data_IF_243878673772
#
_entry.id   IF_243878673772
#
_cell.length_a   1.000
_cell.length_b   1.000
_cell.length_c   1.000
_cell.angle_alpha   90.00
_cell.angle_beta   90.00
_cell.angle_gamma   90.00
#
_symmetry.space_group_name_H-M   'P 1'
#
loop_
_entity.id
_entity.type
_entity.pdbx_description
1 polymer ?
#
# COMPACT_ATOMS: atom_id res chain seq x y z
N UNK A 1 -14.09 43.57 9.65
CA UNK A 1 -13.01 42.57 9.20
C UNK A 1 -13.44 41.31 9.10
N UNK A 2 -14.05 40.53 7.84
CA UNK A 2 -14.46 39.11 8.01
C UNK A 2 -13.38 38.36 7.56
N UNK A 3 -13.28 37.13 7.85
CA UNK A 3 -12.54 35.94 7.68
C UNK A 3 -13.25 35.20 6.96
N UNK A 4 -12.48 35.18 5.81
CA UNK A 4 -13.19 33.97 4.57
C UNK A 4 -13.15 32.37 4.82
N UNK A 5 -13.50 32.21 5.89
CA UNK A 5 -13.69 30.85 5.93
C UNK A 5 -14.23 30.42 4.35
N UNK A 6 -13.76 29.32 4.01
CA UNK A 6 -14.57 28.61 2.86
C UNK A 6 -15.51 27.93 3.07
N UNK A 7 -16.72 28.30 3.14
CA UNK A 7 -17.38 27.27 3.28
C UNK A 7 -18.04 25.79 3.73
N UNK A 8 -18.28 25.64 4.97
CA UNK A 8 -18.67 23.84 4.91
C UNK A 8 -18.91 23.30 3.66
N UNK A 9 -19.99 23.99 3.86
CA UNK A 9 -21.14 23.53 2.28
C UNK A 9 -20.61 23.39 0.54
N UNK A 10 -19.18 24.54 0.21
CA UNK A 10 -19.00 24.62 -0.22
C UNK A 10 -18.35 23.07 -0.49
N UNK A 11 -17.19 22.78 0.11
CA UNK A 11 -16.35 21.59 0.44
C UNK A 11 -17.12 20.38 0.35
N UNK A 12 -18.64 20.47 0.64
CA UNK A 12 -19.80 19.35 0.66
C UNK A 12 -20.19 19.01 -0.56
N UNK A 13 -20.46 20.18 -1.34
CA UNK A 13 -20.65 20.12 -2.78
C UNK A 13 -19.67 19.50 -3.63
N UNK A 14 -18.32 19.95 -3.48
CA UNK A 14 -17.45 19.35 -4.56
C UNK A 14 -16.97 17.89 -4.08
N UNK A 15 -17.04 17.42 -2.40
CA UNK A 15 -17.46 15.88 -2.71
C UNK A 15 -17.77 14.98 -3.05
N UNK A 16 -19.62 15.67 -3.34
CA UNK A 16 -20.72 15.28 -4.02
C UNK A 16 -20.69 15.03 -5.15
N UNK A 17 -19.57 15.83 -5.90
CA UNK A 17 -19.44 16.12 -7.58
C UNK A 17 -18.67 15.15 -7.69
N UNK A 18 -17.72 15.22 -6.91
CA UNK A 18 -16.36 13.98 -7.10
C UNK A 18 -16.83 12.52 -6.97
N UNK A 19 -17.72 12.63 -5.65
CA UNK A 19 -18.90 10.85 -6.15
C UNK A 19 -19.50 10.76 -6.92
N UNK A 20 -20.36 11.85 -7.57
CA UNK A 20 -21.20 11.78 -8.92
C UNK A 20 -19.66 11.26 -10.00
N UNK A 21 -18.74 12.01 -9.98
CA UNK A 21 -18.07 11.80 -11.18
C UNK A 21 -17.03 10.52 -11.07
N UNK A 22 -17.33 9.80 -10.00
CA UNK A 22 -16.68 8.69 -9.86
C UNK A 22 -17.87 7.43 -10.21
N UNK A 23 -19.15 7.28 -9.68
CA UNK A 23 -19.96 7.64 -9.97
C UNK A 23 -20.03 6.59 -11.50
N UNK A 24 -19.89 8.11 -12.40
CA UNK A 24 -20.03 7.90 -13.65
C UNK A 24 -18.94 7.52 -14.23
N UNK A 25 -17.61 7.23 -14.07
CA UNK A 25 -16.67 6.56 -14.56
C UNK A 25 -16.91 5.01 -14.32
N UNK A 26 -17.55 4.54 -13.43
CA UNK A 26 -17.94 3.40 -13.25
C UNK A 26 -18.80 3.11 -14.18
N UNK A 27 -19.75 3.29 -14.51
CA UNK A 27 -20.57 3.22 -15.82
C UNK A 27 -20.12 3.32 -17.08
N UNK A 28 -19.17 3.78 -17.26
CA UNK A 28 -18.24 3.72 -18.95
C UNK A 28 -17.28 2.42 -19.12
N UNK A 29 -16.83 2.01 -17.66
CA UNK A 29 -16.16 0.76 -17.77
C UNK A 29 -16.93 -0.85 -18.47
N UNK A 30 -18.03 -0.39 -18.98
CA UNK A 30 -18.83 -1.63 -19.44
C UNK A 30 -18.65 -2.03 -21.15
N UNK A 31 -18.25 -0.54 -21.29
CA UNK A 31 -17.94 -0.97 -22.71
C UNK A 31 -16.78 0.06 -23.66
N UNK A 32 -16.06 -0.65 -24.19
CA UNK A 32 -14.81 -0.72 -24.49
C UNK A 32 -13.63 -1.02 -24.59
N UNK A 33 -12.43 -1.71 -25.07
CA UNK A 33 -11.56 -0.96 -24.97
C UNK A 33 -10.93 -0.83 -26.39
N UNK A 34 -9.45 -0.04 -26.10
CA UNK A 34 -9.44 1.38 -26.56
C UNK A 34 -9.55 2.40 -25.76
N UNK A 35 -8.96 3.31 -24.54
CA UNK A 35 -9.07 4.23 -24.64
C UNK A 35 -7.69 4.91 -24.83
N UNK A 36 -7.53 6.40 -24.99
CA UNK A 36 -6.19 7.39 -24.82
C UNK A 36 -5.93 7.60 -23.41
N UNK A 37 -4.53 7.59 -23.11
CA UNK A 37 -4.04 8.21 -21.80
C UNK A 37 -5.56 9.29 -21.40
N UNK A 38 -6.03 9.02 -19.79
CA UNK A 38 -6.65 9.68 -19.45
C UNK A 38 -5.39 11.35 -19.12
N UNK A 39 -6.17 12.29 -19.59
CA UNK A 39 -5.41 13.73 -19.02
C UNK A 39 -5.95 13.68 -17.60
N UNK A 40 -5.24 14.00 -16.91
CA UNK A 40 -5.59 14.46 -15.50
C UNK A 40 -6.79 15.55 -15.74
N UNK A 41 -7.79 15.28 -14.46
CA UNK A 41 -8.84 16.10 -14.73
C UNK A 41 -8.91 17.58 -13.95
N UNK A 42 -7.78 18.24 -14.44
CA UNK A 42 -6.89 19.85 -13.73
C UNK A 42 -7.92 20.82 -14.05
N UNK A 43 -8.90 20.45 -14.65
CA UNK A 43 -10.30 21.16 -15.23
C UNK A 43 -11.31 21.69 -14.14
N UNK A 44 -11.32 20.60 -13.63
CA UNK A 44 -12.79 20.26 -12.53
C UNK A 44 -12.04 20.78 -11.54
N UNK A 45 -11.02 20.65 -10.88
CA UNK A 45 -10.26 21.05 -9.57
C UNK A 45 -10.32 22.33 -9.30
N UNK A 46 -10.48 23.18 -8.40
CA UNK A 46 -10.65 24.63 -8.26
C UNK A 46 -9.27 25.16 -8.50
N UNK A 47 -8.35 26.26 -8.69
CA UNK A 47 -6.80 26.65 -8.84
C UNK A 47 -6.94 27.64 -7.67
N UNK A 48 -6.44 27.11 -6.78
CA UNK A 48 -5.80 28.19 -6.01
C UNK A 48 -4.13 28.32 -5.59
N UNK A 49 -3.66 27.27 -6.38
CA UNK A 49 -2.09 27.06 -6.62
C UNK A 49 -1.58 26.22 -7.63
N UNK A 50 -0.58 26.38 -8.50
CA UNK A 50 -0.31 25.40 -9.81
C UNK A 50 0.46 24.54 -9.45
N UNK A 51 1.38 24.87 -7.91
CA UNK A 51 2.38 23.96 -7.59
C UNK A 51 2.05 22.62 -7.71
N UNK A 52 0.92 21.60 -7.10
CA UNK A 52 0.70 20.54 -6.65
C UNK A 52 0.26 19.98 -7.93
N UNK A 53 -0.38 20.72 -9.01
CA UNK A 53 -0.37 20.38 -10.32
C UNK A 53 0.93 20.32 -10.67
N UNK A 54 1.76 21.17 -11.51
CA UNK A 54 2.89 21.72 -11.91
C UNK A 54 3.60 20.21 -11.56
N UNK A 55 3.52 19.67 -10.19
CA UNK A 55 4.24 18.70 -9.76
C UNK A 55 3.97 17.46 -9.94
N UNK A 56 2.53 17.29 -10.07
CA UNK A 56 1.52 16.03 -10.43
C UNK A 56 1.81 15.86 -11.86
N UNK A 57 2.22 16.85 -12.49
CA UNK A 57 2.11 16.67 -14.04
C UNK A 57 3.61 15.70 -14.54
N UNK A 58 4.68 15.82 -13.28
CA UNK A 58 5.95 15.49 -13.45
C UNK A 58 5.65 14.08 -13.61
N UNK A 59 5.25 13.46 -12.49
CA UNK A 59 4.48 12.54 -11.60
C UNK A 59 3.82 11.60 -12.33
N UNK A 60 2.83 11.80 -12.92
CA UNK A 60 2.07 11.26 -13.38
C UNK A 60 2.58 10.14 -14.78
N UNK A 61 3.15 10.65 -15.53
CA UNK A 61 3.44 11.22 -16.46
C UNK A 61 4.68 10.16 -16.97
N UNK A 62 5.77 9.59 -15.73
CA UNK A 62 7.12 9.09 -15.93
C UNK A 62 7.55 7.95 -14.63
N UNK A 63 8.04 7.34 -15.72
CA UNK A 63 8.59 6.05 -14.68
C UNK A 63 9.52 5.96 -13.73
N UNK A 64 10.36 7.06 -13.84
CA UNK A 64 11.92 7.17 -13.37
C UNK A 64 11.61 7.68 -12.01
N UNK A 65 11.98 7.04 -10.93
CA UNK A 65 12.37 7.62 -9.51
C UNK A 65 12.78 9.13 -9.02
N UNK A 66 14.40 9.25 -9.62
CA UNK A 66 15.12 10.45 -10.03
C UNK A 66 14.14 11.78 -9.58
N UNK A 67 13.59 12.03 -10.63
CA UNK A 67 12.46 13.58 -10.72
C UNK A 67 11.43 13.29 -9.83
N UNK A 68 11.00 12.15 -9.04
CA UNK A 68 9.84 12.24 -7.99
C UNK A 68 10.54 13.17 -6.80
N UNK A 69 12.02 12.68 -6.62
CA UNK A 69 13.01 13.08 -5.64
C UNK A 69 12.85 14.80 -5.73
N UNK A 70 12.84 14.73 -6.85
CA UNK A 70 13.29 16.64 -6.90
C UNK A 70 12.19 17.42 -6.42
N UNK A 71 10.76 16.44 -7.28
CA UNK A 71 9.47 16.94 -6.38
C UNK A 71 9.51 17.29 -5.34
N UNK A 72 9.51 15.88 -4.88
CA UNK A 72 9.28 15.87 -3.08
C UNK A 72 10.45 17.16 -2.58
N UNK A 73 11.58 17.51 -2.61
CA UNK A 73 12.22 18.49 -2.12
C UNK A 73 11.70 19.72 -2.21
N UNK A 74 11.31 20.11 -3.90
CA UNK A 74 10.38 21.64 -3.78
C UNK A 74 8.86 21.42 -3.17
N UNK A 75 8.25 20.27 -3.00
CA UNK A 75 6.85 20.62 -1.96
C UNK A 75 7.71 20.56 -0.39
N UNK A 76 8.38 20.19 -0.24
CA UNK A 76 9.07 20.15 1.18
C UNK A 76 9.20 21.33 1.36
N UNK A 77 10.01 22.10 0.64
CA UNK A 77 10.57 23.47 1.14
C UNK A 77 9.20 24.80 0.69
N UNK A 78 8.30 24.12 -0.03
CA UNK A 78 7.10 25.45 0.35
C UNK A 78 6.67 24.94 1.09
N UNK A 79 6.52 23.86 1.79
CA UNK A 79 5.61 23.74 3.19
C UNK A 79 6.31 25.38 3.96
N UNK A 80 8.17 25.38 3.97
CA UNK A 80 8.70 25.45 4.68
C UNK A 80 8.70 27.15 4.67
N UNK A 81 8.27 28.28 3.66
CA UNK A 81 8.20 28.99 3.62
C UNK A 81 6.87 29.62 3.80
N UNK A 82 7.25 30.76 4.32
CA UNK A 82 5.99 31.38 5.80
C UNK A 82 4.90 32.63 4.50
N UNK A 83 5.25 32.16 3.48
CA UNK A 83 4.44 32.94 2.56
C UNK A 83 2.79 32.11 1.63
N UNK A 84 3.54 30.56 1.66
CA UNK A 84 2.63 29.71 1.53
C UNK A 84 1.14 29.54 2.29
N UNK A 85 0.20 29.98 1.59
CA UNK A 85 -0.76 29.21 2.25
C UNK A 85 -1.08 27.65 2.55
N UNK A 86 -1.01 27.21 3.47
CA UNK A 86 -0.57 26.16 3.69
C UNK A 86 -1.65 25.00 3.81
N UNK A 87 -2.44 26.07 4.32
CA UNK A 87 -4.48 25.52 4.63
C UNK A 87 -5.07 25.21 2.92
N UNK A 88 -4.86 26.15 1.78
CA UNK A 88 -5.21 26.05 0.64
C UNK A 88 -4.55 24.65 -0.28
N UNK A 89 -2.94 24.47 0.34
CA UNK A 89 -2.02 24.00 -0.46
C UNK A 89 -3.42 22.37 -0.04
N UNK A 90 -3.07 21.79 1.18
CA UNK A 90 -3.58 20.88 2.11
C UNK A 90 -5.23 20.89 1.49
N UNK A 91 -5.83 21.76 1.48
CA UNK A 91 -7.08 21.72 0.73
C UNK A 91 -7.45 21.01 -1.13
N UNK A 92 -6.00 21.81 -1.79
CA UNK A 92 -6.07 20.62 -3.38
C UNK A 92 -5.47 19.36 -2.55
N UNK A 93 -4.38 19.37 -2.23
CA UNK A 93 -4.03 18.46 -2.25
C UNK A 93 -4.80 16.54 -1.41
N UNK A 94 -5.92 16.79 -0.44
CA UNK A 94 -6.86 16.31 -0.10
C UNK A 94 -7.86 16.12 -1.13
N UNK A 95 -8.12 17.04 -2.12
CA UNK A 95 -8.67 16.55 -3.29
C UNK A 95 -8.50 15.25 -4.46
N UNK A 96 -6.82 15.71 -4.50
CA UNK A 96 -5.97 14.75 -5.15
C UNK A 96 -6.26 13.25 -4.91
N UNK A 97 -6.26 13.34 -3.32
CA UNK A 97 -6.31 12.14 -2.36
C UNK A 97 -7.34 11.38 -2.73
N UNK A 98 -8.41 12.09 -3.00
CA UNK A 98 -9.76 11.14 -2.97
C UNK A 98 -10.00 11.71 -4.82
N UNK A 99 -9.37 12.00 -5.27
CA UNK A 99 -9.26 11.21 -7.01
C UNK A 99 -8.56 10.20 -7.44
N UNK A 100 -7.12 10.22 -6.62
CA UNK A 100 -6.18 9.02 -7.11
C UNK A 100 -6.87 7.62 -6.65
N UNK A 101 -7.23 7.83 -4.79
CA UNK A 101 -7.89 6.76 -3.98
C UNK A 101 -9.03 5.97 -5.33
N UNK A 102 -9.90 6.97 -6.04
CA UNK A 102 -11.79 6.90 -6.83
C UNK A 102 -10.65 5.66 -7.42
N UNK A 103 -9.09 5.52 -8.23
CA UNK A 103 -8.88 5.06 -9.79
C UNK A 103 -8.60 3.79 -9.45
N UNK A 104 -8.64 2.64 -10.10
CA UNK A 104 -8.48 1.18 -10.28
C UNK A 104 -7.60 1.01 -9.77
N UNK A 105 -7.30 -0.04 -8.52
CA UNK A 105 -6.49 -0.28 -7.78
C UNK A 105 -5.33 -0.86 -9.00
N UNK A 106 -5.09 -0.88 -10.71
CA UNK A 106 -4.59 -1.11 -11.37
C UNK A 106 -3.97 0.04 -11.94
N UNK A 107 -4.19 1.51 -11.84
CA UNK A 107 -3.79 1.68 -12.56
C UNK A 107 -2.35 2.71 -11.45
N UNK A 108 -1.63 2.44 -12.52
CA UNK A 108 0.30 3.17 -11.83
C UNK A 108 0.37 4.25 -11.78
N UNK A 109 -0.19 5.32 -12.60
CA UNK A 109 -0.04 6.87 -12.42
C UNK A 109 -0.91 7.22 -11.23
N UNK A 110 -2.35 6.73 -10.39
CA UNK A 110 -2.73 7.02 -9.45
C UNK A 110 -1.80 6.42 -8.51
N UNK A 111 -1.34 5.84 -8.47
CA UNK A 111 -0.55 4.64 -7.02
C UNK A 111 0.48 5.12 -6.95
N UNK A 112 1.72 6.04 -8.19
CA UNK A 112 2.49 7.00 -7.96
C UNK A 112 2.40 8.27 -7.30
N UNK A 113 1.15 8.72 -7.61
CA UNK A 113 1.14 9.95 -7.41
C UNK A 113 0.24 9.72 -5.74
N UNK A 114 -0.02 8.66 -5.12
CA UNK A 114 -0.19 8.05 -4.09
C UNK A 114 0.83 8.38 -3.06
N UNK A 115 2.32 7.46 -3.76
CA UNK A 115 3.38 7.37 -2.84
C UNK A 115 4.14 8.98 -3.11
N UNK A 116 3.92 9.30 -3.67
CA UNK A 116 4.66 10.97 -3.92
C UNK A 116 4.17 11.22 -2.27
N UNK A 117 2.53 11.56 -2.43
CA UNK A 117 2.20 12.23 -1.23
C UNK A 117 2.75 11.44 0.38
N UNK A 118 2.67 10.03 -0.05
CA UNK A 118 3.58 10.07 1.72
C UNK A 118 4.81 9.63 1.49
N UNK A 119 5.76 9.57 0.40
CA UNK A 119 7.05 10.32 0.69
C UNK A 119 6.91 11.61 1.11
N UNK A 120 6.44 12.85 0.39
CA UNK A 120 6.79 14.13 1.36
C UNK A 120 6.14 14.20 2.81
N UNK A 121 4.95 13.25 2.98
CA UNK A 121 4.79 13.21 4.38
C UNK A 121 5.92 12.80 5.40
N UNK A 122 6.45 11.75 5.12
CA UNK A 122 7.49 11.30 5.98
C UNK A 122 8.62 12.23 5.98
N UNK A 123 9.08 12.74 4.73
CA UNK A 123 10.24 13.64 4.91
C UNK A 123 9.89 14.74 5.63
N UNK A 124 9.11 14.88 5.68
CA UNK A 124 8.43 16.41 6.74
C UNK A 124 8.05 16.08 7.74
N UNK A 125 7.82 14.81 8.13
CA UNK A 125 7.87 14.11 9.41
C UNK A 125 9.33 13.74 10.19
N UNK A 126 10.21 13.66 9.77
CA UNK A 126 11.69 12.93 9.72
C UNK A 126 12.77 14.67 10.23
N UNK A 127 12.08 14.93 9.35
CA UNK A 127 12.79 16.83 9.38
C UNK A 127 11.83 17.50 10.74
N UNK A 128 11.07 17.05 11.25
CA UNK A 128 10.24 18.13 12.05
C UNK A 128 10.17 17.28 13.56
N UNK A 129 10.27 18.00 14.82
CA UNK A 129 9.58 17.53 16.37
C UNK A 129 8.08 17.08 16.23
N UNK A 130 7.54 17.86 15.26
CA UNK A 130 5.86 17.98 15.59
C UNK A 130 5.30 16.98 14.35
N UNK A 131 4.22 16.74 14.63
CA UNK A 131 3.94 15.63 13.22
C UNK A 131 3.35 16.78 12.03
N UNK A 132 3.44 16.61 10.77
CA UNK A 132 3.36 17.58 9.66
C UNK A 132 1.96 17.63 9.31
N UNK A 133 1.70 18.95 8.80
CA UNK A 133 -0.05 19.07 8.93
C UNK A 133 -0.75 18.06 7.56
N UNK A 134 0.50 17.83 7.02
CA UNK A 134 0.29 17.02 5.71
C UNK A 134 0.32 15.47 5.62
N UNK A 135 1.00 14.74 6.50
CA UNK A 135 0.90 14.01 7.27
C UNK A 135 -0.23 13.07 8.33
N UNK A 136 -1.21 14.43 8.88
CA UNK A 136 -2.43 14.41 9.36
C UNK A 136 -3.12 13.84 8.73
N UNK A 137 -3.54 14.88 7.51
CA UNK A 137 -3.95 14.96 6.36
C UNK A 137 -4.12 13.55 5.67
N UNK A 138 -2.96 13.24 5.42
CA UNK A 138 -3.07 11.71 4.97
C UNK A 138 -3.25 10.34 5.74
N UNK A 139 -2.84 10.89 7.46
CA UNK A 139 -4.24 9.59 8.27
C UNK A 139 -5.51 10.27 8.18
N UNK A 140 -5.68 11.31 7.99
CA UNK A 140 -7.50 11.39 8.36
C UNK A 140 -8.26 10.98 6.91
N UNK A 141 -7.51 10.94 5.66
CA UNK A 141 -7.52 10.27 4.66
C UNK A 141 -7.67 8.82 4.72
N UNK A 142 -7.04 8.40 5.08
CA UNK A 142 -6.69 6.47 5.47
C UNK A 142 -8.04 6.22 6.35
N UNK A 143 -7.95 7.15 7.40
CA UNK A 143 -8.91 6.97 8.17
C UNK A 143 -10.27 6.88 7.73
N UNK A 144 -11.09 7.64 6.90
CA UNK A 144 -12.20 7.90 5.95
C UNK A 144 -12.49 7.03 5.11
N UNK A 145 -11.05 6.49 4.53
CA UNK A 145 -11.15 5.70 3.34
C UNK A 145 -11.50 4.36 3.71
N UNK A 146 -10.97 3.62 4.63
CA UNK A 146 -10.80 2.46 5.79
C UNK A 146 -12.61 2.01 5.60
N UNK A 147 -13.39 2.57 5.80
CA UNK A 147 -14.72 1.90 5.93
C UNK A 147 -15.70 2.67 4.47
N UNK A 148 -14.73 2.43 3.27
CA UNK A 148 -15.44 2.89 1.81
C UNK A 148 -16.68 1.80 1.57
N UNK A 149 -17.61 1.95 0.71
CA UNK A 149 -18.20 1.10 0.33
C UNK A 149 -17.45 0.45 -0.71
N UNK A 150 -17.11 1.49 -1.93
CA UNK A 150 -16.04 1.01 -3.02
C UNK A 150 -14.99 -0.24 -2.10
N UNK A 151 -14.86 -1.44 -2.73
CA UNK A 151 -13.34 -1.68 -2.56
C UNK A 151 -12.12 -1.64 -3.10
N UNK A 152 -12.36 -0.47 -4.50
CA UNK A 152 -11.14 0.10 -4.86
C UNK A 152 -10.75 1.03 -3.67
N UNK A 153 -11.69 1.78 -3.47
CA UNK A 153 -11.08 3.03 -2.20
C UNK A 153 -10.44 2.05 -1.11
N UNK A 154 -11.03 0.97 -0.20
CA UNK A 154 -10.60 -0.08 0.54
C UNK A 154 -8.96 -0.69 0.14
N UNK A 155 -8.88 -1.13 -1.26
CA UNK A 155 -7.81 -1.75 -1.50
C UNK A 155 -6.69 -0.38 -1.50
N UNK A 156 -7.07 0.39 -2.50
CA UNK A 156 -6.01 1.46 -1.87
C UNK A 156 -5.79 2.24 -0.90
N UNK A 157 -7.58 1.95 0.17
CA UNK A 157 -6.61 2.38 1.87
C UNK A 157 -5.11 1.48 2.11
N UNK A 158 -5.80 0.32 1.81
CA UNK A 158 -4.39 -1.06 2.46
C UNK A 158 -2.91 -0.27 1.79
N UNK A 159 -3.06 -0.40 0.70
CA UNK A 159 -1.79 0.04 -0.24
C UNK A 159 -1.29 1.28 -0.24
N UNK A 160 -1.83 2.79 0.80
CA UNK A 160 -1.46 3.71 1.70
C UNK A 160 -1.02 3.72 2.50
N UNK A 161 -1.65 2.48 3.54
CA UNK A 161 -0.43 2.01 4.64
C UNK A 161 0.42 1.12 4.33
N UNK A 162 0.57 0.24 2.85
CA UNK A 162 1.79 -0.50 2.93
C UNK A 162 2.68 0.54 2.51
N UNK A 163 2.32 1.80 1.61
CA UNK A 163 3.51 2.56 1.13
C UNK A 163 4.37 3.24 1.98
N UNK A 164 3.47 3.62 3.18
CA UNK A 164 3.92 4.21 4.43
C UNK A 164 4.98 3.43 5.00
N UNK A 165 4.28 2.07 4.98
CA UNK A 165 5.87 0.95 5.65
C UNK A 165 7.06 0.69 4.78
N UNK A 166 6.54 0.70 4.11
CA UNK A 166 8.00 0.52 2.37
C UNK A 166 8.47 1.59 2.35
N UNK A 167 8.06 3.04 2.63
CA UNK A 167 9.35 3.92 3.19
C UNK A 167 9.68 4.00 4.08
N UNK A 168 8.91 3.52 5.26
CA UNK A 168 9.89 3.16 6.84
C UNK A 168 11.04 2.72 6.78
N UNK A 169 10.66 1.04 6.00
CA UNK A 169 11.74 -0.06 5.79
C UNK A 169 13.11 0.72 4.83
N UNK A 170 12.48 1.03 4.10
CA UNK A 170 13.90 2.08 3.16
C UNK A 170 14.32 2.94 4.11
N UNK A 171 13.78 3.76 4.43
CA UNK A 171 14.43 4.84 5.64
C UNK A 171 15.19 3.91 6.62
N UNK A 172 14.80 2.87 7.20
CA UNK A 172 15.45 2.34 8.48
C UNK A 172 16.53 1.49 7.55
N UNK A 173 16.81 0.89 6.59
CA UNK A 173 17.62 0.50 6.23
C UNK A 173 18.56 0.92 5.62
N UNK A 174 18.37 2.65 5.74
CA UNK A 174 19.92 3.58 5.36
C UNK A 174 20.59 3.80 6.76
N UNK A 175 20.08 3.43 7.85
CA UNK A 175 21.06 3.49 9.20
C UNK A 175 21.66 2.07 9.37
N UNK A 176 22.68 2.18 10.16
CA UNK A 176 23.31 1.01 9.99
C UNK A 176 22.94 0.64 11.73
N UNK A 177 22.95 -0.78 11.91
CA UNK A 177 22.05 -1.14 13.47
C UNK A 177 22.96 -0.36 14.74
N UNK A 178 22.17 0.19 15.34
CA UNK A 178 22.81 0.66 16.37
C UNK A 178 22.48 0.00 17.64
N UNK A 179 22.76 -0.26 18.86
CA UNK A 179 22.37 -0.78 20.12
C UNK A 179 21.46 -0.27 20.68
N UNK A 180 21.37 1.33 20.51
CA UNK A 180 20.49 2.13 21.42
C UNK A 180 19.12 1.41 20.72
N UNK A 181 18.31 1.54 21.44
CA UNK A 181 16.52 1.54 21.64
C UNK A 181 16.48 2.95 20.14
N UNK A 182 16.78 2.88 18.51
CA UNK A 182 16.21 3.68 17.78
C UNK A 182 14.78 4.25 18.29
N UNK A 183 14.45 5.22 18.25
CA UNK A 183 13.17 6.02 18.46
C UNK A 183 12.54 5.59 17.40
N UNK A 184 11.43 4.96 17.09
CA UNK A 184 10.38 4.63 15.84
C UNK A 184 10.07 5.59 15.13
N UNK A 185 10.57 5.70 14.01
CA UNK A 185 9.95 6.63 12.47
C UNK A 185 9.00 7.32 12.97
N UNK A 186 7.65 6.39 12.99
CA UNK A 186 6.41 6.99 13.58
C UNK A 186 6.29 6.71 14.74
N UNK A 187 5.33 7.56 15.22
CA UNK A 187 4.58 7.55 16.99
C UNK A 187 3.68 6.61 17.02
N UNK A 188 3.61 5.41 17.88
CA UNK A 188 3.50 4.17 18.65
C UNK A 188 1.65 3.97 18.56
N UNK A 189 1.29 5.18 18.62
CA UNK A 189 -0.56 5.70 18.58
C UNK A 189 -0.99 5.31 16.57
N UNK A 190 -0.03 5.83 16.21
CA UNK A 190 -0.01 5.76 14.64
C UNK A 190 0.29 4.30 14.15
N UNK A 191 1.45 3.58 14.65
CA UNK A 191 1.56 2.29 14.16
C UNK A 191 0.15 1.45 14.59
N UNK A 192 0.00 1.73 15.85
CA UNK A 192 -0.82 0.46 15.99
C UNK A 192 -2.71 1.16 15.76
N UNK A 193 -3.10 2.28 15.12
CA UNK A 193 -4.05 2.83 14.43
C UNK A 193 -3.68 1.98 13.31
N UNK A 194 -2.91 2.20 12.28
CA UNK A 194 -2.74 1.49 11.16
C UNK A 194 -2.96 -0.28 10.88
N UNK A 195 -2.04 -0.21 12.15
CA UNK A 195 -1.56 -2.12 12.06
C UNK A 195 -3.38 -2.43 12.22
N UNK A 196 -4.33 -1.94 13.54
CA UNK A 196 -5.76 -1.98 13.62
C UNK A 196 -6.48 -1.97 12.43
N UNK A 197 -6.44 -1.38 11.12
CA UNK A 197 -7.26 -0.77 10.47
C UNK A 197 -6.63 -1.93 9.52
N UNK A 198 -5.71 -2.42 9.37
CA UNK A 198 -5.44 -3.99 8.34
C UNK A 198 -5.70 -4.95 8.70
N UNK A 199 -5.88 -5.02 10.65
CA UNK A 199 -6.75 -6.37 10.99
C UNK A 199 -8.10 -6.08 10.92
N UNK A 200 -8.46 -4.88 11.00
CA UNK A 200 -10.06 -4.96 10.07
C UNK A 200 -10.42 -5.60 9.04
N UNK A 201 -9.73 -5.49 8.05
CA UNK A 201 -9.58 -5.75 6.89
C UNK A 201 -8.97 -7.08 6.31
N UNK A 202 -8.74 -8.04 7.23
CA UNK A 202 -8.30 -9.91 7.17
C UNK A 202 -9.25 -10.70 6.41
N UNK A 203 -10.53 -10.47 6.65
CA UNK A 203 -11.41 -11.12 6.25
C UNK A 203 -12.43 -10.11 5.07
N UNK A 204 -12.12 -9.21 4.79
CA UNK A 204 -12.49 -7.92 3.61
C UNK A 204 -13.44 -8.77 2.42
N UNK A 205 -14.42 -8.46 2.41
CA UNK A 205 -15.96 -8.28 1.64
C UNK A 205 -16.03 -8.15 0.61
N UNK A 206 -16.51 -8.39 -0.49
CA UNK A 206 -17.39 -7.73 -1.69
C UNK A 206 -18.46 -7.61 -1.40
N UNK A 207 -19.00 -6.22 -1.82
CA UNK A 207 -20.01 -5.95 -1.30
C UNK A 207 -21.26 -6.27 -1.97
N UNK A 208 -20.79 -6.69 -3.44
CA UNK A 208 -21.93 -6.91 -4.20
C UNK A 208 -22.31 -8.63 -3.98
N UNK A 209 -21.69 -9.37 -3.65
CA UNK A 209 -21.29 -11.19 -3.66
C UNK A 209 -21.53 -11.44 -2.46
N UNK A 210 -21.28 -10.91 -1.41
CA UNK A 210 -20.91 -11.12 0.38
C UNK A 210 -19.43 -12.21 -0.22
N UNK A 211 -18.87 -12.22 -1.32
CA UNK A 211 -17.60 -12.84 -1.04
C UNK A 211 -16.50 -12.06 -0.38
N UNK A 212 -15.44 -12.91 -0.11
CA UNK A 212 -14.28 -12.17 0.21
C UNK A 212 -13.67 -11.14 -0.55
N UNK A 213 -13.29 -10.14 -0.66
CA UNK A 213 -12.98 -9.57 -1.39
C UNK A 213 -10.84 -9.90 -1.21
N UNK A 214 -10.14 -10.59 -2.80
CA UNK A 214 -8.96 -11.13 -2.64
C UNK A 214 -7.68 -10.19 -2.85
N UNK A 215 -8.45 -8.46 -3.00
CA UNK A 215 -6.84 -7.63 -3.56
C UNK A 215 -6.89 -7.20 -2.48
N UNK A 216 -8.15 -6.87 -1.60
CA UNK A 216 -7.46 -6.33 -0.13
C UNK A 216 -6.85 -6.77 0.50
N UNK A 217 -7.05 -8.37 0.98
CA UNK A 217 -6.90 -9.06 1.41
C UNK A 217 -5.14 -9.25 1.18
N UNK A 218 -4.74 -9.23 -0.15
CA UNK A 218 -3.45 -9.26 -0.36
C UNK A 218 -3.09 -8.48 -0.05
N UNK A 219 -3.88 -7.24 -0.26
CA UNK A 219 -2.58 -5.93 0.01
C UNK A 219 -2.68 -5.96 1.49
N UNK A 220 -3.41 -6.58 2.63
CA UNK A 220 -2.91 -6.75 3.84
C UNK A 220 -1.69 -7.45 4.32
N UNK A 221 -1.62 -8.18 3.71
CA UNK A 221 -0.74 -9.59 3.61
C UNK A 221 0.56 -8.87 3.38
N UNK A 222 1.14 -7.98 1.94
CA UNK A 222 2.02 -7.54 1.81
C UNK A 222 2.06 -6.28 3.01
N UNK A 223 1.31 -5.36 3.42
CA UNK A 223 1.92 -4.01 4.25
C UNK A 223 2.17 -5.60 5.58
N UNK A 224 1.49 -6.16 6.34
CA UNK A 224 1.74 -6.51 7.33
C UNK A 224 3.44 -7.71 7.25
N UNK A 225 3.13 -7.94 6.01
CA UNK A 225 4.68 -8.78 5.86
C UNK A 225 6.27 -7.93 6.53
N UNK A 226 5.91 -6.18 5.70
CA UNK A 226 6.58 -5.06 5.90
C UNK A 226 6.97 -5.15 7.51
N UNK A 227 5.48 -4.87 7.69
CA UNK A 227 5.39 -4.35 8.98
C UNK A 227 6.07 -5.44 10.24
N UNK A 228 6.35 -6.65 9.77
CA UNK A 228 6.64 -7.60 11.08
C UNK A 228 8.42 -7.56 10.83
N UNK A 229 8.84 -6.82 9.84
CA UNK A 229 10.03 -6.37 9.80
C UNK A 229 10.41 -5.39 9.99
N UNK A 230 10.08 -4.24 9.98
CA UNK A 230 10.55 -2.32 11.04
C UNK A 230 9.90 -2.68 12.13
N UNK A 231 8.96 -3.52 12.60
CA UNK A 231 9.07 -3.60 13.63
C UNK A 231 9.43 -5.04 14.61
N UNK A 232 10.65 -4.54 15.48
CA UNK A 232 11.44 -5.57 16.04
C UNK A 232 11.03 -5.85 17.95
N UNK A 233 9.84 -5.28 17.70
CA UNK A 233 9.01 -4.98 18.84
C UNK A 233 8.08 -6.69 19.12
N UNK A 234 8.64 -7.86 19.45
CA UNK A 234 8.76 -9.14 19.70
C UNK A 234 9.07 -9.18 21.37
N UNK A 235 7.92 -9.32 21.72
CA UNK A 235 7.50 -10.08 23.21
C UNK A 235 6.25 -9.46 23.90
N UNK A 236 5.39 -9.26 23.21
CA UNK A 236 4.34 -8.82 24.53
C UNK A 236 3.28 -10.39 23.83
N UNK A 237 2.80 -10.89 25.24
CA UNK A 237 1.65 -12.09 25.16
C UNK A 237 0.31 -12.33 24.83
N UNK A 238 -0.29 -10.93 23.78
CA UNK A 238 -0.89 -10.63 23.69
C UNK A 238 -1.25 -10.51 22.10
N UNK A 239 -0.39 -9.75 21.26
CA UNK A 239 0.59 -8.95 20.18
C UNK A 239 -0.39 -10.10 19.06
N UNK A 240 -0.99 -9.30 17.94
CA UNK A 240 -1.15 -10.17 16.69
C UNK A 240 -0.39 -10.25 15.70
N UNK A 241 -0.11 -11.74 16.03
CA UNK A 241 0.92 -12.70 15.13
C UNK A 241 0.61 -12.36 13.85
N UNK A 242 1.54 -11.77 13.40
CA UNK A 242 1.51 -11.36 11.29
C UNK A 242 2.26 -12.52 10.71
N UNK A 243 3.13 -13.21 11.11
CA UNK A 243 3.45 -14.16 10.59
C UNK A 243 2.99 -15.42 10.83
N UNK A 244 2.51 -16.33 11.40
CA UNK A 244 1.29 -16.93 11.76
C UNK A 244 -0.30 -16.41 10.55
N UNK A 245 -0.53 -14.95 10.64
CA UNK A 245 -2.22 -15.00 9.52
C UNK A 245 -1.08 -15.16 7.93
N UNK A 246 0.00 -14.12 8.00
CA UNK A 246 0.30 -14.50 6.72
C UNK A 246 1.09 -16.07 6.02
N UNK A 247 1.24 -17.06 6.95
CA UNK A 247 1.73 -18.53 6.45
C UNK A 247 0.26 -19.07 6.86
N UNK A 248 -1.23 -18.66 7.43
CA UNK A 248 -2.09 -19.32 7.39
C UNK A 248 -2.88 -18.69 5.92
N UNK A 249 -2.53 -17.97 5.60
CA UNK A 249 -3.20 -17.35 4.06
C UNK A 249 -2.72 -17.81 2.94
N UNK A 250 -1.76 -18.88 3.20
CA UNK A 250 -1.06 -20.00 2.17
C UNK A 250 -2.28 -21.03 2.05
N UNK A 251 -3.70 -20.82 2.28
CA UNK A 251 -4.72 -21.79 2.18
C UNK A 251 -5.70 -20.98 2.00
N UNK A 252 -5.49 -19.85 1.48
CA UNK A 252 -7.17 -19.11 1.33
C UNK A 252 -7.61 -19.25 0.15
N UNK A 253 -8.63 -19.14 0.47
CA UNK A 253 -9.35 -19.75 -1.05
C UNK A 253 -9.07 -18.74 -2.38
N UNK A 254 -8.85 -17.34 -2.24
CA UNK A 254 -8.05 -17.20 -3.46
C UNK A 254 -6.89 -17.43 -3.79
N UNK A 255 -6.94 -17.85 -5.22
CA UNK A 255 -5.35 -17.54 -5.96
C UNK A 255 -4.81 -16.53 -5.72
N UNK A 256 -5.14 -15.27 -5.65
CA UNK A 256 -4.51 -14.31 -5.62
C UNK A 256 -3.92 -13.89 -4.07
N UNK A 257 -4.55 -14.24 -2.87
CA UNK A 257 -4.08 -14.05 -1.96
C UNK A 257 -2.77 -14.77 -1.76
N UNK A 258 -3.28 -16.13 -2.24
CA UNK A 258 -2.43 -17.40 -1.65
C UNK A 258 -0.95 -17.04 -2.92
N UNK A 259 -1.12 -16.32 -3.70
CA UNK A 259 0.44 -16.07 -4.80
C UNK A 259 0.88 -14.99 -3.94
N UNK A 260 -0.19 -13.59 -3.00
CA UNK A 260 0.66 -12.64 -2.19
C UNK A 260 1.22 -13.48 -0.86
N UNK A 261 1.04 -14.01 -0.36
CA UNK A 261 1.24 -15.08 0.96
C UNK A 261 2.55 -15.92 0.46
N UNK A 262 2.50 -16.61 -0.76
CA UNK A 262 3.68 -17.31 -1.24
C UNK A 262 4.89 -15.85 -1.27
N UNK A 263 4.80 -14.90 -1.66
CA UNK A 263 5.66 -13.64 -1.87
C UNK A 263 6.38 -13.42 -0.32
N UNK A 264 5.03 -13.14 0.76
CA UNK A 264 5.46 -12.23 2.26
C UNK A 264 5.36 -13.44 3.15
N UNK A 265 5.52 -14.97 3.35
CA UNK A 265 5.63 -16.07 4.45
C UNK A 265 7.26 -16.07 4.50
N UNK A 266 7.70 -15.65 5.98
CA UNK A 266 8.92 -15.11 6.15
C UNK A 266 9.52 -16.84 6.38
N UNK A 267 10.96 -16.73 5.94
CA UNK A 267 11.19 -18.17 5.93
C UNK A 267 12.87 -18.33 6.46
N UNK A 268 12.62 -17.46 7.59
CA UNK A 268 13.82 -17.08 8.77
C UNK A 268 14.13 -18.30 9.20
N UNK A 269 13.60 -19.58 9.47
CA UNK A 269 13.27 -20.15 10.63
C UNK A 269 13.27 -21.74 10.12
N UNK A 270 13.88 -23.11 10.24
CA UNK A 270 13.52 -24.25 10.00
C UNK A 270 12.24 -24.53 10.05
N UNK A 271 11.53 -23.88 10.84
CA UNK A 271 10.62 -24.41 10.96
C UNK A 271 9.46 -23.50 10.43
N UNK A 272 9.48 -22.11 9.94
CA UNK A 272 8.88 -21.27 8.68
C UNK A 272 8.93 -22.39 7.26
N UNK A 273 10.39 -22.76 6.89
CA UNK A 273 10.40 -23.45 5.81
C UNK A 273 9.96 -24.68 5.59
N UNK A 274 10.01 -25.60 6.83
CA UNK A 274 9.35 -26.75 6.90
C UNK A 274 7.74 -26.71 6.57
N UNK A 275 7.00 -25.65 6.91
CA UNK A 275 5.74 -24.91 7.12
C UNK A 275 4.99 -25.00 5.90
N UNK A 276 6.49 -23.70 5.12
CA UNK A 276 5.86 -23.40 3.98
C UNK A 276 6.17 -24.61 2.31
N UNK A 277 7.10 -25.53 3.03
CA UNK A 277 7.42 -26.60 1.88
C UNK A 277 5.72 -27.85 2.33
N UNK A 278 5.55 -28.04 2.84
CA UNK A 278 4.44 -28.79 3.50
C UNK A 278 3.29 -28.03 2.57
N UNK A 279 2.69 -26.73 2.57
CA UNK A 279 1.83 -26.22 1.76
C UNK A 279 2.38 -26.11 0.75
N UNK A 280 3.10 -25.71 -0.05
CA UNK A 280 3.51 -25.95 -1.99
C UNK A 280 3.14 -27.65 -2.48
N UNK A 281 3.58 -28.49 -1.19
CA UNK A 281 3.58 -29.84 -1.78
C UNK A 281 2.18 -30.03 -1.98
N UNK A 282 0.96 -29.78 -1.15
CA UNK A 282 -0.24 -29.51 -1.34
C UNK A 282 -0.71 -28.79 -1.94
N UNK A 283 -0.01 -27.38 -2.77
CA UNK A 283 -0.81 -26.87 -3.39
C UNK A 283 -1.56 -27.30 -4.61
N UNK A 284 -2.39 -27.08 -4.90
CA UNK A 284 -3.68 -27.85 -6.25
C UNK A 284 -3.27 -27.02 -7.64
N UNK A 285 -3.08 -25.36 -7.52
CA UNK A 285 -2.85 -24.60 -8.62
C UNK A 285 -1.45 -24.44 -8.80
N UNK A 286 -0.86 -25.02 -10.33
CA UNK A 286 -0.01 -24.98 -10.53
C UNK A 286 1.22 -23.51 -10.57
N UNK A 287 0.55 -22.48 -10.57
CA UNK A 287 0.59 -21.24 -11.12
C UNK A 287 1.44 -20.86 -9.45
N UNK A 288 0.27 -20.81 -8.85
CA UNK A 288 1.06 -20.60 -6.77
C UNK A 288 2.00 -21.61 -6.77
N UNK A 289 2.09 -23.07 -6.93
CA UNK A 289 3.10 -23.73 -6.83
C UNK A 289 4.85 -23.45 -7.74
N UNK A 290 4.09 -23.17 -9.26
CA UNK A 290 5.14 -23.10 -9.91
C UNK A 290 5.97 -21.82 -8.83
N UNK A 291 5.28 -20.57 -8.71
CA UNK A 291 6.07 -19.30 -7.98
C UNK A 291 6.87 -19.54 -6.87
N UNK A 292 5.51 -20.54 -5.89
CA UNK A 292 6.52 -20.96 -4.71
C UNK A 292 7.85 -22.05 -4.90
N UNK A 293 8.22 -22.83 -5.91
CA UNK A 293 9.58 -23.38 -5.91
C UNK A 293 9.94 -22.14 -6.76
N UNK A 294 10.06 -21.34 -7.58
CA UNK A 294 10.86 -20.03 -7.83
C UNK A 294 11.45 -19.20 -6.35
N UNK A 295 10.76 -18.71 -5.53
CA UNK A 295 10.93 -18.59 -4.57
C UNK A 295 12.15 -19.25 -3.63
N UNK A 296 11.70 -20.32 -3.43
CA UNK A 296 12.70 -21.26 -2.85
C UNK A 296 13.57 -21.43 -3.33
N UNK A 297 13.55 -21.56 -4.93
CA UNK A 297 15.66 -21.23 -5.53
C UNK A 297 16.16 -19.99 -5.54
N UNK A 298 15.39 -19.31 -4.94
CA UNK A 298 15.73 -17.69 -5.19
C UNK A 298 16.01 -17.09 -3.64
N UNK A 299 15.37 -17.57 -2.70
CA UNK A 299 15.12 -16.88 -1.39
C UNK A 299 15.91 -18.04 -0.57
N UNK A 300 15.92 -19.49 -0.34
CA UNK A 300 16.77 -20.16 0.17
C UNK A 300 18.19 -20.75 -0.22
N UNK A 301 19.05 -21.23 0.79
CA UNK A 301 20.54 -21.78 0.16
C UNK A 301 19.93 -23.32 0.58
N UNK A 302 20.82 -23.83 -0.48
CA UNK A 302 20.69 -25.21 -0.34
C UNK A 302 20.58 -26.27 0.87
N UNK A 303 22.09 -25.54 1.91
CA UNK A 303 21.75 -26.36 2.99
C UNK A 303 20.69 -25.85 4.37
N UNK A 304 19.81 -24.98 3.60
CA UNK A 304 18.58 -24.54 4.75
C UNK A 304 17.79 -25.90 4.33
N UNK A 305 17.98 -26.55 3.46
CA UNK A 305 17.04 -27.99 3.16
C UNK A 305 17.43 -29.26 3.82
N UNK A 306 16.43 -29.85 4.37
CA UNK A 306 17.00 -31.11 4.48
C UNK A 306 17.40 -31.97 3.12
N UNK A 307 17.78 -33.06 3.02
CA UNK A 307 18.12 -34.05 1.84
C UNK A 307 16.58 -34.91 1.43
N UNK A 308 15.54 -34.95 2.38
CA UNK A 308 14.38 -35.36 2.27
C UNK A 308 13.34 -34.09 1.30
N UNK A 309 13.74 -33.33 2.04
CA UNK A 309 12.49 -31.88 1.44
C UNK A 309 13.21 -31.79 -0.05
N UNK A 310 14.06 -31.69 -0.48
CA UNK A 310 14.90 -31.88 -1.68
C UNK A 310 14.52 -32.69 -2.60
N UNK A 311 14.74 -33.70 -2.36
CA UNK A 311 14.03 -34.92 -2.81
C UNK A 311 12.80 -34.90 -3.22
N UNK A 312 11.68 -34.20 -2.11
CA UNK A 312 10.61 -34.45 -2.55
C UNK A 312 10.03 -33.20 -3.48
N UNK A 313 10.69 -31.89 -2.79
CA UNK A 313 10.53 -30.60 -3.85
C UNK A 313 10.86 -30.91 -5.63
N UNK A 314 11.79 -31.84 -5.78
CA UNK A 314 12.55 -32.72 -7.00
C UNK A 314 11.25 -33.11 -7.90
N UNK A 315 10.73 -33.99 -6.84
CA UNK A 315 9.76 -35.09 -7.11
C UNK A 315 9.00 -34.87 -7.75
N UNK A 316 8.48 -33.75 -7.12
CA UNK A 316 6.87 -33.21 -7.26
C UNK A 316 7.16 -32.49 -8.64
N UNK A 317 7.86 -31.53 -8.62
CA UNK A 317 8.06 -30.38 -9.66
C UNK A 317 8.47 -31.23 -11.08
N UNK A 318 9.17 -32.76 -11.16
CA UNK A 318 9.41 -33.49 -12.15
C UNK A 318 7.84 -34.30 -12.52
N UNK A 319 7.25 -34.65 -11.63
CA UNK A 319 6.02 -35.34 -11.63
C UNK A 319 4.67 -34.81 -11.81
N UNK A 320 4.73 -33.16 -11.92
CA UNK A 320 3.58 -31.87 -12.19
C UNK A 320 3.99 -31.90 -13.58
N UNK A 321 2.90 -31.83 -14.52
CA UNK A 321 2.74 -31.12 -15.84
C UNK A 321 2.68 -29.39 -15.81
N UNK A 322 3.41 -29.25 -14.74
CA UNK A 322 3.93 -27.85 -15.01
C UNK A 322 5.14 -27.23 -15.94
N UNK A 323 5.56 -28.45 -16.14
CA UNK A 323 6.96 -28.31 -17.34
C UNK A 323 6.34 -28.36 -18.82
N UNK A 324 5.13 -28.24 -19.12
CA UNK A 324 4.54 -27.54 -20.63
C UNK A 324 4.89 -26.27 -20.44
N UNK A 325 5.75 -25.47 -21.55
CA UNK A 325 6.26 -24.76 -21.76
C UNK A 325 5.73 -23.86 -23.07
#
# INVERSE_FOLDING_TARGET
>A
MVTSEMDVDEMRKVRQQIQGATLHAMNKDKRNEDTPMKELPCSEIPVELPLIRELLLVIHDKDDNSEMEECIEKLCEAFRKEELKISAVLGEIELWLWYFTGQSQTDKSADRCLVFFVKCSLRMLLEDTVIPPLFTLLLQHIENIQFSVCDISRCRCCRLITSIFEDIEEIEAEYEPTSCKEESCLPTEVIDNLVRILQGRMYDKVELIFSENPFVRAEVIRSLSIFSRINDRNEGENRFDCTKYITDALKDISRDVRIEAVHCVPLFSENDIQTFISMILMESDSNVRRLAFSRIACSLHVRSLTVQQRMQLLKTAFTSDDGTI
#
